data_IF_858342505917
#
_entry.id   IF_858342505917
#
_cell.length_a   1.000
_cell.length_b   1.000
_cell.length_c   1.000
_cell.angle_alpha   90.00
_cell.angle_beta   90.00
_cell.angle_gamma   90.00
#
_symmetry.space_group_name_H-M   'P 1'
#
loop_
_entity.id
_entity.type
_entity.pdbx_description
1 polymer ?
#
# COMPACT_ATOMS: atom_id res chain seq x y z
N UNK A 1 -32.45 -8.80 4.97
CA UNK A 1 -31.33 -7.08 5.54
C UNK A 1 -30.97 -6.11 4.48
N UNK A 2 -32.12 -4.75 4.58
CA UNK A 2 -31.95 -3.78 3.76
C UNK A 2 -31.11 -2.98 4.00
N UNK A 3 -29.60 -3.81 3.82
CA UNK A 3 -28.13 -2.63 3.81
C UNK A 3 -28.45 -1.55 2.60
N UNK A 4 -28.21 -0.21 2.44
CA UNK A 4 -27.83 0.36 1.77
C UNK A 4 -27.03 1.70 1.93
N UNK A 5 -26.86 2.32 1.02
CA UNK A 5 -25.69 2.72 1.28
C UNK A 5 -26.03 4.25 1.19
N UNK A 6 -25.42 5.39 2.05
CA UNK A 6 -26.22 6.61 2.23
C UNK A 6 -25.31 7.69 2.59
N UNK A 7 -25.16 8.95 1.96
CA UNK A 7 -24.91 10.05 1.98
C UNK A 7 -23.98 10.42 3.20
N UNK A 8 -22.82 10.54 3.57
CA UNK A 8 -22.39 10.75 4.40
C UNK A 8 -20.98 11.73 4.15
N UNK A 9 -20.37 12.66 5.06
CA UNK A 9 -18.79 13.39 5.26
C UNK A 9 -18.50 12.69 6.22
N UNK A 10 -16.93 12.52 5.87
CA UNK A 10 -15.83 11.96 6.07
C UNK A 10 -14.55 12.63 6.36
N UNK A 11 -14.06 12.71 7.82
CA UNK A 11 -13.24 13.48 7.94
C UNK A 11 -12.00 12.79 8.78
N UNK A 12 -10.54 12.50 8.17
CA UNK A 12 -9.63 12.19 9.06
C UNK A 12 -8.98 13.23 9.82
N UNK A 13 -8.88 12.33 10.80
CA UNK A 13 -7.97 13.62 11.92
C UNK A 13 -6.51 13.14 12.05
N UNK A 14 -5.78 14.19 12.55
CA UNK A 14 -4.28 13.84 12.94
C UNK A 14 -3.98 13.19 14.13
N UNK A 15 -4.94 13.26 14.97
CA UNK A 15 -4.98 12.37 16.19
C UNK A 15 -5.63 11.11 16.12
N UNK A 16 -5.23 10.46 14.98
CA UNK A 16 -6.31 9.17 14.62
C UNK A 16 -7.37 8.50 14.54
N UNK A 17 -8.63 9.92 14.66
CA UNK A 17 -9.73 9.23 14.31
C UNK A 17 -10.60 9.75 13.05
N UNK A 18 -11.53 8.90 12.76
CA UNK A 18 -12.23 8.95 11.40
C UNK A 18 -13.20 9.22 11.93
N UNK A 19 -13.98 10.68 11.43
CA UNK A 19 -15.20 11.31 12.09
C UNK A 19 -16.46 10.89 11.01
N UNK A 20 -17.20 10.87 10.94
CA UNK A 20 -18.50 10.93 10.48
C UNK A 20 -19.65 12.26 10.76
N UNK A 21 -20.17 12.53 9.23
CA UNK A 21 -21.02 13.89 9.61
C UNK A 21 -22.01 13.69 8.90
N UNK A 22 -23.23 13.68 8.44
CA UNK A 22 -24.40 13.87 8.31
C UNK A 22 -24.20 14.89 6.94
N UNK A 23 -24.24 15.86 7.55
CA UNK A 23 -24.03 17.18 7.14
C UNK A 23 -22.21 18.06 6.68
N UNK A 24 -22.34 18.19 5.46
CA UNK A 24 -20.99 18.96 5.35
C UNK A 24 -21.24 20.80 6.45
N UNK A 25 -20.15 20.79 7.47
CA UNK A 25 -19.72 21.46 8.49
C UNK A 25 -20.51 21.90 9.41
N UNK A 26 -21.56 20.68 10.00
CA UNK A 26 -21.08 20.32 11.10
C UNK A 26 -20.16 20.26 12.25
N UNK A 27 -20.38 20.32 13.54
CA UNK A 27 -19.10 20.44 14.66
C UNK A 27 -19.05 19.59 15.20
N UNK A 28 -20.04 18.59 15.16
CA UNK A 28 -20.23 17.11 16.24
C UNK A 28 -20.53 16.09 15.00
N UNK A 29 -19.38 15.03 14.73
CA UNK A 29 -19.90 13.97 14.28
C UNK A 29 -20.76 13.03 14.99
N UNK A 30 -21.39 12.68 13.86
CA UNK A 30 -22.59 11.48 14.37
C UNK A 30 -21.62 10.01 15.06
N UNK A 31 -20.72 9.72 14.39
CA UNK A 31 -20.14 8.79 14.98
C UNK A 31 -18.75 8.74 14.69
N UNK A 32 -17.53 8.66 15.74
CA UNK A 32 -16.05 8.84 15.28
C UNK A 32 -16.02 7.51 15.74
N UNK A 33 -14.56 7.05 15.11
CA UNK A 33 -14.05 5.69 14.68
C UNK A 33 -12.18 6.11 15.16
N UNK A 34 -11.35 5.63 15.93
CA UNK A 34 -10.76 5.56 16.30
C UNK A 34 -9.73 4.87 16.11
N UNK A 35 -8.87 4.67 14.96
CA UNK A 35 -7.71 4.01 14.42
C UNK A 35 -6.66 4.11 14.86
N UNK A 36 -6.13 2.06 14.99
CA UNK A 36 -5.17 1.55 15.72
C UNK A 36 -4.16 0.96 15.12
N UNK A 37 -2.69 0.96 15.52
CA UNK A 37 -1.85 0.02 14.96
C UNK A 37 -2.22 -1.01 14.31
N UNK A 38 -3.01 -2.20 14.47
CA UNK A 38 -3.23 -3.05 13.93
C UNK A 38 -4.76 -3.12 13.32
N UNK A 39 -5.31 -1.78 12.39
CA UNK A 39 -5.77 -1.36 11.49
C UNK A 39 -5.34 -1.37 10.33
N UNK A 40 -5.73 -2.47 9.53
CA UNK A 40 -5.12 -2.16 8.26
C UNK A 40 -6.11 -2.02 6.79
N UNK A 41 -6.07 -1.10 5.86
CA UNK A 41 -6.96 -1.01 4.34
C UNK A 41 -6.81 -2.00 3.65
N UNK A 42 -7.93 -3.10 3.41
CA UNK A 42 -7.89 -3.99 2.59
C UNK A 42 -8.10 -3.45 1.09
N UNK A 43 -7.96 -4.23 0.36
CA UNK A 43 -7.71 -4.26 -1.36
C UNK A 43 -9.10 -3.50 -1.61
N UNK A 44 -8.65 -2.65 -2.58
CA UNK A 44 -9.87 -1.84 -2.89
C UNK A 44 -10.91 -2.49 -3.61
N UNK A 45 -11.59 -2.22 -3.46
CA UNK A 45 -13.19 -3.30 -4.27
C UNK A 45 -13.85 -2.21 -5.36
N UNK A 46 -14.33 -2.57 -6.35
CA UNK A 46 -15.34 -1.81 -6.87
C UNK A 46 -16.56 -2.34 -7.10
N UNK A 47 -17.55 -1.69 -6.38
CA UNK A 47 -18.80 -2.71 -6.29
C UNK A 47 -19.93 -1.84 -6.79
N UNK A 48 -21.38 -2.86 -6.94
CA UNK A 48 -22.34 -2.08 -7.27
C UNK A 48 -22.95 -0.82 -6.28
N UNK A 49 -23.36 -0.21 -6.98
CA UNK A 49 -23.94 0.93 -6.00
C UNK A 49 -25.68 1.13 -5.57
N UNK A 50 -26.05 0.93 -7.09
CA UNK A 50 -27.56 1.12 -7.71
C UNK A 50 -27.33 0.33 -8.89
N UNK A 51 -28.61 0.43 -9.88
CA UNK A 51 -28.55 0.39 -11.31
C UNK A 51 -28.05 1.16 -11.64
N UNK A 52 -27.51 2.03 -11.57
CA UNK A 52 -26.88 2.97 -12.49
C UNK A 52 -25.13 3.45 -12.37
N UNK A 53 -24.59 2.79 -11.15
CA UNK A 53 -23.53 3.32 -10.72
C UNK A 53 -22.73 1.97 -9.71
N UNK A 54 -21.28 2.34 -10.00
CA UNK A 54 -20.18 1.62 -9.47
C UNK A 54 -19.84 2.58 -7.92
N UNK A 55 -19.46 1.62 -7.00
CA UNK A 55 -18.93 2.57 -5.91
C UNK A 55 -17.57 2.19 -5.48
N UNK A 56 -16.41 2.78 -5.43
CA UNK A 56 -15.27 2.46 -5.01
C UNK A 56 -15.47 2.30 -3.04
N UNK A 57 -15.28 1.43 -3.17
CA UNK A 57 -15.22 0.83 -1.38
C UNK A 57 -13.77 0.67 -1.12
N UNK A 58 -13.40 1.20 -0.05
CA UNK A 58 -12.39 1.49 1.31
C UNK A 58 -12.92 0.79 2.36
N UNK A 59 -12.20 -0.31 2.35
CA UNK A 59 -11.87 -1.60 3.74
C UNK A 59 -11.22 -0.97 5.11
N UNK A 60 -11.45 -0.46 6.30
CA UNK A 60 -10.34 -1.12 7.06
C UNK A 60 -10.77 -2.02 8.25
N UNK A 61 -10.11 -3.22 7.76
CA UNK A 61 -10.14 -3.75 8.96
C UNK A 61 -8.86 -4.02 9.82
N UNK A 62 -9.68 -4.58 11.24
CA UNK A 62 -8.57 -4.50 12.48
C UNK A 62 -7.99 -6.44 12.10
N UNK A 63 -6.38 -6.20 12.03
CA UNK A 63 -5.90 -7.43 11.86
C UNK A 63 -4.98 -8.23 12.92
N UNK A 64 -5.48 -9.62 13.55
CA UNK A 64 -4.99 -10.09 14.51
C UNK A 64 -3.96 -10.88 14.00
N UNK A 65 -2.76 -10.92 14.31
CA UNK A 65 -2.03 -12.02 13.86
C UNK A 65 -1.48 -12.75 14.83
N UNK A 66 -1.28 -14.01 14.57
CA UNK A 66 -0.93 -14.84 15.66
C UNK A 66 -0.29 -16.20 15.02
N UNK A 67 0.49 -16.94 15.80
CA UNK A 67 0.99 -18.15 16.27
C UNK A 67 -0.05 -18.85 16.08
N UNK A 68 0.05 -20.09 15.15
CA UNK A 68 -1.24 -21.46 15.27
C UNK A 68 0.04 -22.98 15.05
N UNK A 69 -0.32 -23.02 16.05
CA UNK A 69 0.45 -24.51 15.98
C UNK A 69 -0.59 -25.64 15.01
N UNK A 70 0.41 -25.89 13.85
CA UNK A 70 -0.06 -27.62 13.04
C UNK A 70 0.65 -28.77 12.78
N UNK A 71 -0.27 -30.13 13.10
CA UNK A 71 -0.29 -31.23 12.98
C UNK A 71 0.39 -31.50 11.91
N UNK A 72 1.36 -32.16 11.59
CA UNK A 72 2.43 -32.98 10.63
C UNK A 72 1.58 -33.36 9.55
N UNK A 73 1.68 -33.28 8.24
CA UNK A 73 3.28 -33.14 7.50
C UNK A 73 3.21 -31.52 7.69
N UNK A 74 2.55 -30.68 8.36
CA UNK A 74 3.18 -28.96 7.59
C UNK A 74 4.14 -28.49 8.76
N UNK A 75 4.27 -27.55 8.56
CA UNK A 75 5.45 -26.46 9.40
C UNK A 75 4.98 -26.39 10.84
N UNK A 76 5.89 -26.72 11.89
CA UNK A 76 5.36 -26.71 13.19
C UNK A 76 4.18 -25.56 13.43
N UNK A 77 4.24 -24.60 12.88
CA UNK A 77 3.79 -23.21 13.34
C UNK A 77 3.11 -22.83 12.04
N UNK A 78 2.23 -22.37 12.14
CA UNK A 78 1.85 -20.76 11.09
C UNK A 78 1.72 -19.28 11.50
N UNK A 79 1.99 -18.12 11.48
CA UNK A 79 1.66 -17.19 11.32
C UNK A 79 0.30 -16.64 10.57
N UNK A 80 -0.64 -16.13 11.04
CA UNK A 80 -1.66 -15.95 10.21
C UNK A 80 -2.00 -14.94 10.63
N UNK A 81 -3.20 -13.38 10.03
CA UNK A 81 -3.52 -12.70 10.42
C UNK A 81 -5.22 -12.97 10.29
N UNK A 82 -5.92 -12.67 11.35
CA UNK A 82 -7.16 -13.08 11.38
C UNK A 82 -8.02 -11.35 11.24
N UNK A 83 -8.98 -11.34 10.08
CA UNK A 83 -9.60 -9.78 9.61
C UNK A 83 -11.07 -9.51 10.37
N UNK A 84 -10.69 -8.57 10.99
CA UNK A 84 -12.45 -8.38 11.38
C UNK A 84 -12.88 -6.91 10.78
N UNK A 85 -13.74 -6.22 10.25
CA UNK A 85 -13.97 -5.49 9.34
C UNK A 85 -14.21 -4.79 10.71
N UNK A 86 -13.73 -3.56 10.46
CA UNK A 86 -14.25 -2.40 11.46
C UNK A 86 -14.84 -1.43 10.52
N UNK A 87 -14.76 -0.84 9.29
CA UNK A 87 -15.09 0.52 8.74
C UNK A 87 -15.86 -0.16 7.50
N UNK A 88 -16.39 0.12 6.60
CA UNK A 88 -16.76 0.18 5.11
C UNK A 88 -17.05 1.60 4.41
N UNK A 89 -16.55 1.99 3.93
CA UNK A 89 -16.68 3.59 3.46
C UNK A 89 -16.62 3.43 1.83
N UNK A 90 -18.01 3.90 1.48
CA UNK A 90 -17.27 4.46 -0.13
C UNK A 90 -17.95 5.41 -1.32
N UNK A 91 -17.21 5.72 -1.97
CA UNK A 91 -17.52 6.74 -2.94
C UNK A 91 -17.39 6.73 -4.55
N UNK A 92 -18.53 7.39 -4.89
CA UNK A 92 -18.60 7.10 -6.68
C UNK A 92 -17.21 8.03 -7.13
N UNK A 93 -16.48 8.93 -6.79
CA UNK A 93 -15.76 9.95 -7.21
C UNK A 93 -14.11 9.25 -6.93
N UNK A 94 -13.18 8.93 -7.91
CA UNK A 94 -11.87 8.27 -7.53
C UNK A 94 -11.09 9.20 -7.35
N UNK A 95 -11.21 10.55 -7.22
CA UNK A 95 -10.31 11.61 -6.43
C UNK A 95 -10.45 11.11 -4.66
N UNK A 96 -11.74 11.50 -4.51
CA UNK A 96 -12.25 11.14 -2.88
C UNK A 96 -11.44 9.69 -2.67
N UNK A 97 -11.49 9.16 -3.23
CA UNK A 97 -11.05 7.37 -3.34
C UNK A 97 -9.66 7.15 -2.59
N UNK A 98 -9.10 7.61 -3.50
CA UNK A 98 -7.49 8.28 -3.69
C UNK A 98 -6.84 8.88 -2.75
N UNK A 99 -7.81 9.81 -2.10
CA UNK A 99 -7.45 11.21 -0.96
C UNK A 99 -7.81 10.58 0.45
N UNK A 100 -8.81 9.81 0.29
CA UNK A 100 -9.21 8.82 1.87
C UNK A 100 -7.95 7.46 2.08
N UNK A 101 -7.84 6.97 1.11
CA UNK A 101 -6.90 6.28 1.05
C UNK A 101 -5.63 6.52 1.77
N UNK A 102 -5.22 7.20 0.99
CA UNK A 102 -3.64 7.88 1.26
C UNK A 102 -3.98 8.39 3.07
N UNK A 103 -4.97 9.62 3.27
CA UNK A 103 -4.81 9.97 4.36
C UNK A 103 -5.28 8.93 5.59
N UNK A 104 -6.18 7.74 5.38
CA UNK A 104 -5.65 6.62 6.48
C UNK A 104 -4.82 5.97 6.80
N UNK A 105 -3.79 6.33 5.65
CA UNK A 105 -2.18 5.20 5.55
C UNK A 105 -1.98 5.93 6.34
N UNK A 106 -1.76 7.99 6.17
CA UNK A 106 -0.43 8.93 6.40
C UNK A 106 -0.89 8.49 7.81
N UNK A 107 -2.34 8.81 8.34
CA UNK A 107 -2.41 8.69 9.47
C UNK A 107 -1.82 7.30 10.62
N UNK A 108 -2.13 6.10 9.94
CA UNK A 108 -1.87 4.93 10.86
C UNK A 108 0.04 5.07 11.14
N UNK A 109 0.55 5.31 10.07
CA UNK A 109 1.82 5.76 9.91
C UNK A 109 2.64 6.15 11.32
N UNK A 110 1.78 7.50 11.52
CA UNK A 110 2.25 8.34 12.45
C UNK A 110 1.30 8.22 13.94
N UNK A 111 0.72 7.10 14.26
CA UNK A 111 0.78 6.42 15.60
C UNK A 111 1.74 5.93 16.17
N UNK A 112 1.59 5.92 16.72
CA UNK A 112 2.79 6.09 17.93
C UNK A 112 3.23 4.34 18.71
N UNK A 113 3.99 3.98 18.47
CA UNK A 113 4.57 2.86 18.80
C UNK A 113 4.43 2.58 20.26
N UNK A 114 3.50 1.45 20.45
CA UNK A 114 2.44 0.93 21.71
C UNK A 114 3.24 -0.14 22.38
N UNK A 115 4.60 -0.36 23.00
CA UNK A 115 5.33 -1.56 23.02
C UNK A 115 4.03 -1.91 24.38
N UNK A 116 4.00 -3.21 23.87
CA UNK A 116 2.99 -4.12 25.23
C UNK A 116 3.79 -4.66 25.76
N UNK A 117 3.53 -4.04 27.15
CA UNK A 117 4.86 -4.72 28.13
C UNK A 117 4.56 -6.32 28.68
N UNK A 118 3.36 -7.11 28.26
CA UNK A 118 2.64 -8.08 28.44
C UNK A 118 3.59 -8.85 27.24
N UNK A 119 4.03 -8.38 26.48
CA UNK A 119 4.28 -9.68 25.53
C UNK A 119 6.13 -10.08 25.72
N UNK A 120 6.39 -9.03 26.63
CA UNK A 120 8.19 -9.57 27.22
C UNK A 120 8.62 -10.83 27.32
N UNK A 121 7.31 -11.06 27.76
CA UNK A 121 7.55 -12.80 28.22
C UNK A 121 7.06 -14.14 27.76
N UNK A 122 6.51 -13.32 25.98
CA UNK A 122 6.16 -14.36 24.95
C UNK A 122 7.18 -14.85 24.28
N UNK A 123 7.59 -16.80 24.55
CA UNK A 123 8.27 -16.88 23.18
C UNK A 123 7.14 -17.66 22.24
N UNK A 124 8.34 -17.32 21.13
CA UNK A 124 7.43 -17.83 20.09
C UNK A 124 8.44 -19.30 19.88
N UNK A 125 7.26 -20.01 19.21
CA UNK A 125 8.31 -21.67 18.88
C UNK A 125 9.01 -21.16 17.26
N UNK A 126 8.80 -20.59 16.44
CA UNK A 126 9.13 -20.00 15.75
C UNK A 126 9.42 -18.48 15.30
N UNK A 127 10.47 -18.17 15.53
CA UNK A 127 10.99 -16.85 15.56
C UNK A 127 11.04 -16.12 13.82
N UNK A 128 10.21 -15.47 13.27
CA UNK A 128 10.18 -14.78 12.38
C UNK A 128 9.79 -13.26 12.16
N UNK A 129 10.50 -12.56 11.36
CA UNK A 129 10.42 -11.24 10.80
C UNK A 129 10.06 -11.39 9.01
N UNK A 130 9.11 -10.96 8.72
CA UNK A 130 8.53 -10.48 7.41
C UNK A 130 9.00 -9.05 7.39
N UNK A 131 9.40 -8.85 6.13
CA UNK A 131 9.32 -7.10 5.68
C UNK A 131 9.09 -7.56 3.96
N UNK A 132 8.06 -6.48 3.62
CA UNK A 132 7.51 -6.05 2.73
C UNK A 132 7.55 -4.90 2.31
N UNK A 133 8.32 -4.65 1.30
CA UNK A 133 9.00 -3.64 0.40
C UNK A 133 7.89 -3.33 -1.14
N UNK A 134 7.20 -2.00 -0.52
CA UNK A 134 6.49 -2.21 -1.98
C UNK A 134 6.64 -0.41 -2.70
N UNK A 135 7.03 -0.28 -3.66
CA UNK A 135 6.99 0.49 -5.12
C UNK A 135 6.14 1.10 -5.72
N UNK A 136 5.24 2.43 -5.56
CA UNK A 136 4.71 3.02 -5.56
C UNK A 136 4.95 4.58 -6.79
N UNK A 137 5.09 3.94 -7.59
CA UNK A 137 5.23 4.60 -9.24
C UNK A 137 3.59 5.42 -9.61
N UNK A 138 3.72 7.08 -9.31
CA UNK A 138 2.71 7.52 -10.15
C UNK A 138 3.27 8.51 -10.97
N UNK A 139 2.52 8.95 -12.33
CA UNK A 139 3.60 9.60 -13.35
C UNK A 139 2.00 10.56 -14.03
N UNK A 140 2.18 11.70 -14.22
CA UNK A 140 1.71 12.34 -15.68
C UNK A 140 2.56 12.30 -16.82
N UNK A 141 1.33 11.92 -17.84
CA UNK A 141 1.83 11.88 -19.08
C UNK A 141 1.46 12.79 -20.24
N UNK A 142 2.43 13.54 -21.07
CA UNK A 142 1.83 14.25 -21.99
C UNK A 142 1.20 13.95 -23.14
N UNK A 143 0.40 14.98 -23.72
CA UNK A 143 -0.47 14.54 -24.55
C UNK A 143 0.04 14.04 -25.92
N UNK A 144 0.06 12.55 -26.19
CA UNK A 144 0.91 12.51 -27.52
C UNK A 144 2.18 11.50 -27.59
N UNK A 145 3.17 11.86 -26.74
CA UNK A 145 4.33 10.91 -27.06
C UNK A 145 4.48 9.96 -25.44
N UNK A 146 3.58 10.15 -24.67
CA UNK A 146 3.73 8.86 -23.75
C UNK A 146 4.99 10.28 -22.84
N UNK A 147 5.36 11.05 -22.97
CA UNK A 147 6.36 11.68 -22.15
C UNK A 147 5.95 12.38 -20.77
N UNK A 148 6.72 11.65 -19.71
CA UNK A 148 6.49 11.64 -18.10
C UNK A 148 6.73 13.19 -18.11
N UNK A 149 5.75 13.98 -17.62
CA UNK A 149 5.90 14.97 -17.39
C UNK A 149 5.82 15.64 -16.06
N UNK A 150 5.74 14.47 -15.02
CA UNK A 150 5.95 14.35 -13.55
C UNK A 150 5.43 13.36 -12.99
N UNK A 151 6.49 12.55 -12.31
CA UNK A 151 6.66 11.79 -11.09
C UNK A 151 6.92 11.91 -9.69
N UNK A 152 6.22 10.41 -9.38
CA UNK A 152 6.72 10.47 -7.43
C UNK A 152 6.76 8.91 -7.53
N UNK A 153 8.02 8.18 -6.55
CA UNK A 153 8.18 7.24 -6.42
C UNK A 153 8.47 7.09 -5.12
N UNK A 154 7.49 6.27 -4.33
CA UNK A 154 7.30 6.34 -2.72
C UNK A 154 7.15 4.81 -2.99
N UNK A 155 8.73 4.11 -2.26
CA UNK A 155 8.68 3.17 -1.58
C UNK A 155 8.34 3.00 0.02
N UNK A 156 7.68 2.43 0.78
CA UNK A 156 6.90 1.75 1.38
C UNK A 156 7.58 0.70 1.95
N UNK A 157 8.34 0.38 2.96
CA UNK A 157 8.74 -0.76 3.99
C UNK A 157 7.52 -1.31 5.22
N UNK A 158 6.96 -2.06 5.28
CA UNK A 158 5.92 -2.75 6.24
C UNK A 158 6.94 -3.67 6.97
N UNK A 159 6.91 -4.21 8.37
CA UNK A 159 7.32 -5.40 8.82
C UNK A 159 6.33 -6.09 9.85
N UNK A 160 6.47 -7.06 9.87
CA UNK A 160 5.65 -7.90 10.72
C UNK A 160 6.48 -9.42 11.34
N UNK A 161 6.74 -8.98 12.68
CA UNK A 161 7.67 -9.53 13.84
C UNK A 161 6.66 -10.76 14.62
N UNK A 162 7.67 -11.69 14.98
CA UNK A 162 7.31 -12.98 15.68
C UNK A 162 8.45 -12.92 16.57
N UNK A 163 8.89 -12.66 17.48
CA UNK A 163 10.27 -12.65 18.05
C UNK A 163 9.73 -12.02 19.28
N UNK A 164 10.66 -13.17 20.10
CA UNK A 164 10.38 -13.86 21.90
C UNK A 164 11.13 -12.67 22.61
N UNK A 165 10.20 -11.75 23.36
CA UNK A 165 10.86 -10.88 24.21
C UNK A 165 10.68 -9.62 23.78
N UNK A 166 12.04 -8.74 24.38
CA UNK A 166 12.22 -7.52 23.31
C UNK A 166 13.51 -7.45 22.39
N UNK A 167 13.78 -7.07 21.47
CA UNK A 167 15.12 -7.40 20.66
C UNK A 167 14.92 -6.32 19.41
N UNK A 168 15.73 -5.37 19.82
CA UNK A 168 16.12 -4.82 18.75
C UNK A 168 16.79 -5.13 17.11
N UNK A 169 16.10 -4.42 15.76
CA UNK A 169 16.42 -4.46 14.69
C UNK A 169 17.02 -3.79 13.81
N UNK A 170 17.64 -4.42 13.30
CA UNK A 170 18.64 -3.50 11.89
C UNK A 170 18.31 -3.83 10.42
N UNK A 171 17.98 -2.90 10.02
CA UNK A 171 17.88 -3.00 8.57
C UNK A 171 19.06 -2.26 7.61
N UNK A 172 19.41 -2.52 6.89
CA UNK A 172 20.41 -2.37 6.07
C UNK A 172 19.55 -2.35 4.57
N UNK A 173 20.12 -1.08 4.17
CA UNK A 173 19.21 -0.92 2.47
C UNK A 173 20.65 -0.14 1.58
N UNK A 174 20.37 -0.59 -0.20
CA UNK A 174 21.08 -0.60 -0.85
C UNK A 174 21.32 1.31 -1.24
N UNK A 175 22.01 1.83 0.09
CA UNK A 175 21.82 3.57 -0.15
C UNK A 175 22.95 3.60 -0.86
N UNK A 176 22.74 4.30 -1.78
CA UNK A 176 24.13 5.02 -2.97
C UNK A 176 25.12 5.32 -1.96
N UNK A 177 24.73 6.25 -0.40
CA UNK A 177 25.88 6.66 0.40
C UNK A 177 26.69 6.00 0.88
N UNK A 178 26.02 4.54 1.18
CA UNK A 178 27.18 3.18 2.11
C UNK A 178 28.04 2.45 0.89
N UNK A 179 27.84 3.13 -0.59
CA UNK A 179 28.30 2.11 -1.20
C UNK A 179 29.52 1.74 -1.25
N UNK A 180 30.65 0.73 -1.20
CA UNK A 180 31.59 0.44 -0.99
C UNK A 180 31.96 0.54 0.83
N UNK A 181 31.58 0.77 1.30
CA UNK A 181 31.58 0.94 2.86
C UNK A 181 30.39 0.05 3.32
N UNK A 182 29.80 -1.32 2.70
CA UNK A 182 28.82 -1.72 3.40
C UNK A 182 29.53 -2.86 4.61
N UNK A 183 28.20 -2.48 5.44
CA UNK A 183 28.55 -3.01 6.80
C UNK A 183 27.33 -3.97 6.95
N UNK A 184 27.61 -5.49 7.38
CA UNK A 184 27.67 -6.92 7.40
C UNK A 184 27.73 -7.62 8.77
N UNK A 185 26.77 -7.40 10.36
CA UNK A 185 27.24 -7.39 11.56
C UNK A 185 27.91 -8.91 11.11
N UNK A 186 27.28 -9.95 10.89
CA UNK A 186 27.71 -11.21 10.58
C UNK A 186 29.05 -11.39 9.61
N UNK A 187 29.81 -12.12 10.15
CA UNK A 187 31.24 -11.97 9.12
C UNK A 187 31.02 -13.51 8.79
N UNK A 188 29.99 -14.25 8.88
CA UNK A 188 30.07 -15.43 7.75
C UNK A 188 29.19 -15.13 6.52
N UNK A 189 28.46 -13.40 6.38
CA UNK A 189 28.26 -12.84 5.32
C UNK A 189 28.82 -12.48 4.93
N UNK A 190 29.34 -12.70 3.63
CA UNK A 190 29.62 -11.62 2.64
C UNK A 190 28.43 -10.55 1.84
N UNK A 191 28.85 -9.09 1.99
CA UNK A 191 28.23 -8.50 1.79
C UNK A 191 27.74 -8.76 0.12
N UNK A 192 26.26 -9.02 -0.61
CA UNK A 192 25.98 -9.05 -2.00
C UNK A 192 26.26 -8.07 -2.35
N UNK A 193 27.43 -7.85 -3.40
CA UNK A 193 27.70 -7.03 -4.15
C UNK A 193 26.30 -6.15 -5.31
N UNK A 194 25.46 -5.58 -4.49
CA UNK A 194 24.41 -5.22 -5.46
C UNK A 194 25.15 -3.88 -6.66
N UNK A 195 24.34 -4.46 -7.66
CA UNK A 195 24.96 -3.38 -9.19
C UNK A 195 23.58 -1.88 -8.98
N UNK A 196 22.72 -2.26 -8.30
CA UNK A 196 21.54 -1.00 -8.57
C UNK A 196 21.91 -0.58 -6.68
N UNK A 197 22.05 0.72 -6.86
CA UNK A 197 22.44 1.47 -5.78
C UNK A 197 21.14 2.65 -6.21
N UNK A 198 20.25 2.54 -5.19
CA UNK A 198 18.87 3.51 -4.67
C UNK A 198 19.70 4.96 -3.94
N UNK A 199 19.17 5.78 -4.64
CA UNK A 199 19.62 7.00 -3.90
C UNK A 199 18.23 7.59 -3.17
N UNK A 200 18.01 7.45 -1.16
CA UNK A 200 16.90 7.74 -0.67
C UNK A 200 17.18 9.25 -0.38
N UNK A 201 15.75 9.71 -0.86
CA UNK A 201 15.34 11.04 -0.90
C UNK A 201 14.08 11.11 0.39
N UNK A 202 13.61 12.28 0.87
CA UNK A 202 12.66 12.50 1.99
C UNK A 202 12.19 11.01 2.79
N UNK A 203 13.49 10.51 3.30
CA UNK A 203 13.05 9.18 4.64
C UNK A 203 12.30 9.93 5.71
N UNK A 204 10.82 9.13 6.12
CA UNK A 204 10.54 9.05 6.96
C UNK A 204 10.28 8.14 7.62
N UNK A 205 10.12 8.23 8.99
CA UNK A 205 10.34 6.77 9.73
C UNK A 205 8.94 7.41 10.45
N UNK A 206 8.93 5.54 10.98
CA UNK A 206 8.35 5.12 12.23
C UNK A 206 8.45 5.69 13.49
N UNK A 207 7.95 5.73 14.72
CA UNK A 207 8.35 6.33 15.77
C UNK A 207 8.75 5.44 16.54
N UNK A 208 8.75 4.16 15.73
CA UNK A 208 10.14 3.15 16.72
C UNK A 208 11.36 2.89 16.23
N UNK A 209 11.37 3.47 15.13
CA UNK A 209 12.81 3.94 14.28
C UNK A 209 13.75 4.81 15.17
N UNK A 210 14.92 4.62 15.65
CA UNK A 210 15.74 5.22 15.93
C UNK A 210 16.55 6.28 14.72
N UNK A 211 15.63 7.66 14.37
CA UNK A 211 16.50 8.38 13.37
C UNK A 211 17.86 8.96 13.53
N UNK A 212 18.37 9.11 14.74
CA UNK A 212 19.92 9.58 14.75
C UNK A 212 20.81 8.48 14.37
N UNK A 213 20.07 7.39 14.42
CA UNK A 213 21.15 6.36 14.00
C UNK A 213 21.17 5.67 12.19
N UNK A 214 19.71 6.38 11.79
CA UNK A 214 20.15 6.51 10.86
C UNK A 214 20.66 7.54 10.14
N UNK A 215 20.56 8.55 10.17
CA UNK A 215 21.73 9.67 10.22
C UNK A 215 23.38 9.35 9.99
N UNK A 216 23.79 8.62 11.31
CA UNK A 216 24.88 8.55 11.66
C UNK A 216 25.28 7.02 10.54
N UNK A 217 24.61 6.01 10.26
CA UNK A 217 25.19 5.18 10.28
C UNK A 217 24.54 4.58 8.83
N UNK A 218 23.10 5.18 8.73
CA UNK A 218 22.71 4.69 7.22
C UNK A 218 21.31 3.16 7.62
N UNK A 219 22.23 2.75 9.18
CA UNK A 219 21.42 1.52 9.23
C UNK A 219 19.94 1.82 9.98
N UNK A 220 19.24 1.38 9.54
CA UNK A 220 17.42 1.69 10.29
C UNK A 220 17.33 0.56 11.65
N UNK A 221 17.90 0.99 12.91
CA UNK A 221 17.30 0.38 14.47
C UNK A 221 16.49 0.60 13.95
N UNK A 222 15.46 -0.14 14.80
CA UNK A 222 13.97 -0.16 15.32
C UNK A 222 13.72 -1.55 16.40
N UNK A 223 12.95 -0.88 17.46
CA UNK A 223 12.20 -2.32 17.93
C UNK A 223 10.90 -2.37 17.38
N UNK A 224 10.41 -3.86 17.09
CA UNK A 224 9.39 -3.71 16.39
C UNK A 224 7.86 -4.41 16.91
N UNK A 225 6.75 -3.89 16.24
CA UNK A 225 5.74 -4.25 17.43
C UNK A 225 5.39 -5.51 17.02
N UNK A 226 5.10 -6.46 18.51
CA UNK A 226 4.62 -7.88 18.42
C UNK A 226 3.64 -7.76 17.59
N UNK A 227 3.70 -9.11 16.57
CA UNK A 227 2.48 -9.72 16.10
C UNK A 227 1.24 -8.95 15.48
N UNK A 228 2.40 -7.65 15.39
CA UNK A 228 1.43 -6.30 14.48
C UNK A 228 2.39 -6.06 13.33
N UNK A 229 1.58 -5.84 11.92
CA UNK A 229 2.20 -5.23 10.50
C UNK A 229 1.84 -3.97 10.73
N UNK A 230 3.28 -3.54 10.51
CA UNK A 230 3.21 -1.63 10.67
C UNK A 230 3.72 -0.96 9.65
N UNK A 231 3.63 0.21 8.72
CA UNK A 231 4.85 0.98 7.80
C UNK A 231 6.19 1.30 8.93
N UNK A 232 7.20 0.61 8.55
CA UNK A 232 8.47 1.24 9.15
C UNK A 232 9.02 2.55 8.68
N UNK A 233 9.08 2.32 7.78
CA UNK A 233 9.70 3.77 6.60
C UNK A 233 9.30 4.36 5.43
N UNK A 234 8.91 5.44 4.97
CA UNK A 234 8.70 5.66 3.81
C UNK A 234 9.78 6.45 3.34
N UNK A 235 10.41 6.35 1.96
CA UNK A 235 11.41 7.21 1.19
C UNK A 235 10.57 7.60 -0.25
N UNK A 236 11.53 8.46 -0.28
CA UNK A 236 11.04 8.79 -2.05
C UNK A 236 12.05 8.19 -2.89
N UNK A 237 12.02 8.09 -3.81
CA UNK A 237 13.05 7.97 -5.02
C UNK A 237 13.32 8.23 -6.32
N UNK A 238 14.44 8.37 -7.18
CA UNK A 238 14.10 9.30 -8.30
C UNK A 238 13.85 8.03 -9.57
N UNK A 239 12.90 8.30 -10.44
CA UNK A 239 12.63 7.19 -11.99
C UNK A 239 13.70 6.87 -12.01
N UNK A 240 14.42 6.32 -12.20
CA UNK A 240 15.87 6.26 -13.17
C UNK A 240 15.86 5.58 -14.37
N UNK A 241 14.65 5.14 -14.49
CA UNK A 241 14.40 3.76 -15.66
C UNK A 241 14.26 4.33 -17.41
N UNK A 242 14.64 3.97 -18.49
CA UNK A 242 14.67 4.94 -19.52
C UNK A 242 13.09 4.95 -19.95
N UNK A 243 12.29 3.60 -19.51
CA UNK A 243 10.61 2.95 -20.37
C UNK A 243 10.00 3.60 -18.96
N UNK A 244 8.96 3.60 -19.53
CA UNK A 244 7.74 3.28 -18.62
C UNK A 244 7.33 2.15 -18.13
N UNK A 245 6.56 1.32 -17.13
CA UNK A 245 5.95 0.15 -17.25
C UNK A 245 5.19 -0.22 -17.94
N UNK A 246 4.32 0.93 -18.68
CA UNK A 246 3.44 0.53 -19.62
C UNK A 246 3.52 1.66 -20.33
N UNK A 247 3.11 1.48 -22.10
CA UNK A 247 2.56 2.44 -22.71
C UNK A 247 1.37 2.48 -22.98
N UNK A 248 0.19 3.21 -22.96
CA UNK A 248 -1.17 3.29 -23.16
C UNK A 248 -0.80 4.22 -24.35
N UNK A 249 -1.77 3.80 -25.11
CA UNK A 249 -2.13 5.20 -26.08
C UNK A 249 -3.79 4.61 -26.52
N UNK A 250 -4.29 6.01 -26.13
CA UNK A 250 -5.75 5.95 -26.52
C UNK A 250 -6.27 7.13 -27.86
N UNK A 251 -6.62 6.40 -28.58
CA UNK A 251 -7.56 7.30 -29.23
C UNK A 251 -9.57 7.29 -29.64
N UNK A 252 -10.09 8.26 -29.88
CA UNK A 252 -11.23 8.61 -29.97
C UNK A 252 -11.60 9.28 -31.20
N UNK A 253 -12.35 8.55 -31.89
CA UNK A 253 -13.25 8.81 -33.09
C UNK A 253 -14.44 9.02 -33.04
N UNK A 254 -15.03 10.18 -33.44
CA UNK A 254 -16.91 11.31 -32.99
C UNK A 254 -16.95 10.65 -34.42
N UNK A 255 -18.01 10.19 -35.01
CA UNK A 255 -18.87 10.23 -36.25
C UNK A 255 -19.97 10.34 -35.48
N UNK A 256 -20.39 11.54 -36.46
CA UNK A 256 -21.91 11.96 -35.12
C UNK A 256 -22.19 11.91 -34.43
N UNK A 257 -22.95 10.49 -34.11
CA UNK A 257 -24.19 10.41 -32.72
C UNK A 257 -22.97 8.60 -32.64
N UNK A 258 -22.31 8.44 -33.00
CA UNK A 258 -21.37 7.33 -33.03
C UNK A 258 -19.59 7.59 -32.22
N UNK A 259 -19.09 7.15 -31.86
CA UNK A 259 -18.44 7.44 -30.71
C UNK A 259 -17.37 6.14 -30.48
N UNK A 260 -16.08 5.88 -31.30
CA UNK A 260 -15.61 5.00 -31.22
C UNK A 260 -14.25 5.36 -30.68
N UNK A 261 -13.88 4.47 -29.61
CA UNK A 261 -12.88 4.74 -28.72
C UNK A 261 -11.69 3.55 -28.56
N UNK A 262 -10.33 3.51 -28.88
CA UNK A 262 -9.30 2.13 -28.88
C UNK A 262 -8.17 2.76 -28.10
N UNK A 263 -7.75 1.41 -27.47
CA UNK A 263 -6.71 1.59 -26.31
C UNK A 263 -5.56 0.74 -26.81
N UNK A 264 -4.68 1.01 -26.90
CA UNK A 264 -3.73 0.06 -26.77
C UNK A 264 -2.64 0.34 -25.97
N UNK A 265 -2.39 -0.82 -24.91
CA UNK A 265 -1.42 -1.84 -23.78
C UNK A 265 -0.60 -1.85 -24.20
N UNK A 266 0.57 -1.42 -24.20
CA UNK A 266 1.93 -1.88 -24.41
C UNK A 266 2.81 -2.54 -23.00
N UNK A 267 3.44 -3.40 -22.68
CA UNK A 267 4.08 -4.02 -21.53
C UNK A 267 5.29 -3.80 -22.16
N UNK A 268 6.73 -2.95 -21.34
CA UNK A 268 7.84 -2.70 -21.38
C UNK A 268 8.18 -3.99 -21.02
N UNK A 269 9.33 -5.05 -21.48
CA UNK A 269 10.25 -5.73 -21.26
C UNK A 269 11.38 -5.80 -20.37
N UNK A 270 11.60 -4.52 -19.75
CA UNK A 270 12.68 -4.10 -18.63
C UNK A 270 12.61 -4.15 -17.45
N UNK A 271 10.49 -4.47 -17.42
CA UNK A 271 10.13 -4.36 -16.16
C UNK A 271 9.22 -5.56 -15.49
N UNK A 272 10.54 -6.53 -15.40
CA UNK A 272 10.61 -7.94 -14.56
C UNK A 272 10.98 -8.15 -13.60
N UNK A 273 10.64 -8.46 -12.20
CA UNK A 273 11.01 -8.50 -11.17
C UNK A 273 12.18 -10.08 -11.43
N UNK A 274 11.95 -10.58 -12.15
CA UNK A 274 12.67 -12.22 -12.57
C UNK A 274 13.00 -11.53 -13.95
N UNK A 275 15.03 -12.29 -13.49
CA UNK A 275 15.41 -12.23 -15.51
C UNK A 275 15.50 -13.21 -15.93
N UNK A 276 15.37 -14.28 -14.83
CA UNK A 276 14.94 -15.87 -15.52
C UNK A 276 13.58 -16.33 -16.15
N UNK A 277 13.80 -16.17 -17.58
CA UNK A 277 12.57 -16.70 -18.34
C UNK A 277 11.69 -17.20 -18.29
N UNK A 278 11.92 -18.00 -17.60
CA UNK A 278 11.25 -19.52 -17.46
C UNK A 278 10.57 -18.98 -15.64
N UNK A 279 10.86 -17.95 -15.04
CA UNK A 279 10.26 -17.59 -13.88
C UNK A 279 9.69 -16.37 -13.05
N UNK A 280 9.69 -15.48 -14.96
CA UNK A 280 8.51 -14.30 -14.92
C UNK A 280 7.31 -14.40 -14.11
N UNK A 281 7.40 -13.05 -13.22
CA UNK A 281 6.04 -12.84 -12.80
C UNK A 281 5.29 -11.67 -13.76
N UNK A 282 3.92 -12.45 -14.07
CA UNK A 282 3.39 -11.84 -14.80
C UNK A 282 2.77 -10.97 -13.98
N UNK A 283 2.78 -8.93 -14.88
CA UNK A 283 2.03 -8.09 -14.27
C UNK A 283 0.23 -8.57 -14.23
N UNK A 284 -0.26 -8.50 -13.23
CA UNK A 284 -1.75 -9.12 -12.85
C UNK A 284 -2.54 -7.89 -12.25
N UNK A 285 -3.94 -8.24 -12.41
CA UNK A 285 -4.83 -7.04 -11.92
C UNK A 285 -4.92 -5.35 -12.98
N UNK A 286 -4.47 -5.23 -14.21
CA UNK A 286 -3.85 -3.94 -15.05
C UNK A 286 -6.00 -4.03 -15.20
N UNK A 287 -5.78 -2.79 -14.83
CA UNK A 287 -6.96 -2.09 -14.69
C UNK A 287 -7.14 -0.50 -15.96
N UNK A 288 -7.46 -0.07 -16.85
CA UNK A 288 -6.96 0.83 -17.71
C UNK A 288 -8.68 1.66 -17.49
N UNK A 289 -8.67 3.02 -16.80
CA UNK A 289 -10.11 3.38 -16.80
C UNK A 289 -9.84 4.72 -18.01
N UNK A 290 -11.19 5.20 -18.70
CA UNK A 290 -11.24 5.70 -19.09
C UNK A 290 -12.53 6.80 -18.85
N UNK A 291 -12.54 8.18 -18.57
CA UNK A 291 -13.42 8.84 -18.49
C UNK A 291 -14.26 9.15 -19.15
N UNK A 292 -15.45 8.56 -18.79
CA UNK A 292 -16.76 8.67 -19.48
C UNK A 292 -17.64 10.03 -19.48
N UNK A 293 -18.54 10.61 -20.66
CA UNK A 293 -19.54 11.61 -20.20
C UNK A 293 -20.97 10.57 -19.41
N UNK A 294 -21.08 11.43 -18.09
CA UNK A 294 -22.24 10.42 -17.71
C UNK A 294 -23.52 10.19 -18.08
N UNK A 295 -23.86 11.01 -19.17
CA UNK A 295 -24.97 10.41 -20.01
C UNK A 295 -24.49 9.40 -20.67
N UNK A 296 -22.99 8.53 -21.12
CA UNK A 296 -22.96 7.85 -21.43
C UNK A 296 -23.14 6.47 -20.58
N UNK A 297 -23.27 6.43 -19.89
CA UNK A 297 -22.57 5.26 -18.74
C UNK A 297 -24.01 4.06 -19.08
N UNK A 298 -25.38 4.33 -19.28
CA UNK A 298 -25.86 3.96 -19.82
C UNK A 298 -26.06 2.92 -21.45
N UNK A 299 -25.39 3.58 -22.02
CA UNK A 299 -24.73 2.57 -23.16
C UNK A 299 -23.53 2.09 -23.26
N UNK A 300 -22.96 1.99 -22.23
CA UNK A 300 -21.45 1.31 -21.97
C UNK A 300 -21.69 -0.30 -21.44
N UNK A 301 -23.32 -0.35 -20.77
CA UNK A 301 -23.99 -1.14 -19.64
C UNK A 301 -23.66 -1.97 -20.98
N UNK A 302 -24.15 -3.81 -20.65
CA UNK A 302 -24.65 -5.33 -21.40
C UNK A 302 -25.67 -4.97 -20.25
N UNK A 303 -27.04 -5.01 -20.70
CA UNK A 303 -27.94 -5.84 -19.65
C UNK A 303 -27.41 -7.52 -19.55
N UNK A 304 -27.02 -7.79 -18.31
CA UNK A 304 -26.63 -8.81 -17.81
C UNK A 304 -27.83 -9.96 -18.66
N UNK A 305 -27.78 -10.48 -20.10
CA UNK A 305 -28.68 -10.96 -20.76
C UNK A 305 -28.24 -12.54 -19.78
N UNK A 306 -28.92 -13.39 -18.99
CA UNK A 306 -29.19 -14.56 -18.43
C UNK A 306 -28.21 -14.77 -17.67
#
# INVERSE_FOLDING_TARGET
>A
SSRHWGPIYVKVTEAGFLQLFYEKGLEKPFREFKLEVNHEIADPKLQNYDENGRIHTVRIDRVLYKEKRKYQPMPLVTHTGEREQMVKLGTTDYSDFISMTASVQDVLFHLPATVDLSTVHQNYIEEEITVDVKDEFRGILGKGESQLLEHSVVTRIHVLSFISGMADCSLGLNDILIKGNEVVSRHDIMPTTTTKWVRLNDCQFHSSVEEEAFHSSRMVVFTPLDACRFELMRVRTIFSEKTLPFTLRTMACIRGAEVELQSWLVISSGFSSNRDSLSQVPCENITIRHPVPPEWVNYFRRDSVL
#
